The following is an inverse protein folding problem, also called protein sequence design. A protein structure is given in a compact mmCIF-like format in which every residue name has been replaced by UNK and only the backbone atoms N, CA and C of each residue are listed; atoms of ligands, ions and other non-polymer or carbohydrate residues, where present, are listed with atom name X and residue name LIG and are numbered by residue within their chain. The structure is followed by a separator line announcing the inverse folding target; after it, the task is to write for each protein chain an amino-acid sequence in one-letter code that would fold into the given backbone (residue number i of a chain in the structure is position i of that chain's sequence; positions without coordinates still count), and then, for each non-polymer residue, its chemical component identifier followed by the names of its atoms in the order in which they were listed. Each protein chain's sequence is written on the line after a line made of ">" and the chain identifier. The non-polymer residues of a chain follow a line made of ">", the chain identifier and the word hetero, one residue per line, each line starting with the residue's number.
data_IF_587562809763
#
_entry.id   IF_587562809763
#
_cell.length_a   1.000
_cell.length_b   1.000
_cell.length_c   1.000
_cell.angle_alpha   90.00
_cell.angle_beta   90.00
_cell.angle_gamma   90.00
#
_symmetry.space_group_name_H-M   'P 1'
#
loop_
_entity.id
_entity.type
_entity.pdbx_description
1 polymer ?
#
# COMPACT_ATOMS: atom_id res chain seq x y z
N UNK A 1 35.81 4.14 -11.63
CA UNK A 1 36.57 4.10 -12.57
C UNK A 1 35.18 4.43 -13.80
N UNK A 2 35.85 5.32 -14.56
CA UNK A 2 34.20 5.62 -15.24
C UNK A 2 34.30 4.28 -15.92
N UNK A 3 32.39 3.82 -16.14
CA UNK A 3 32.10 2.83 -17.08
C UNK A 3 32.47 3.40 -18.52
N UNK A 4 33.01 2.37 -19.13
CA UNK A 4 33.17 2.37 -20.67
C UNK A 4 32.08 2.61 -21.28
N UNK A 5 31.58 4.03 -22.53
CA UNK A 5 30.40 4.07 -23.10
C UNK A 5 30.07 2.31 -24.12
N UNK A 6 29.04 1.71 -23.83
CA UNK A 6 28.64 0.80 -24.58
C UNK A 6 28.30 1.38 -26.15
N UNK A 7 28.87 0.10 -26.52
CA UNK A 7 28.58 0.23 -28.23
C UNK A 7 27.27 -0.07 -28.13
N UNK A 8 26.92 0.62 -29.74
CA UNK A 8 25.51 0.60 -30.61
C UNK A 8 24.77 -1.10 -30.30
N UNK A 9 25.90 -2.10 -30.59
CA UNK A 9 24.99 -3.06 -30.59
C UNK A 9 25.01 -3.91 -29.14
N UNK A 10 25.51 -3.17 -28.63
CA UNK A 10 25.20 -3.55 -26.87
C UNK A 10 24.06 -3.10 -26.31
N UNK A 11 24.26 -1.55 -26.88
CA UNK A 11 22.42 -0.84 -26.63
C UNK A 11 21.37 -1.83 -27.22
N UNK A 12 21.37 -1.56 -28.18
CA UNK A 12 20.61 -2.21 -29.01
C UNK A 12 19.69 -3.89 -28.10
N UNK A 13 20.80 -4.21 -28.08
CA UNK A 13 21.01 -5.64 -27.59
C UNK A 13 19.85 -5.85 -25.67
N UNK A 14 20.19 -4.70 -25.05
CA UNK A 14 19.96 -3.79 -23.73
C UNK A 14 18.26 -3.57 -24.28
N UNK A 15 18.10 -2.88 -25.15
CA UNK A 15 16.66 -2.22 -25.22
C UNK A 15 15.74 -3.51 -25.83
N UNK A 16 16.35 -4.33 -26.67
CA UNK A 16 15.06 -5.43 -26.88
C UNK A 16 14.62 -6.23 -26.01
N UNK A 17 15.73 -6.42 -25.04
CA UNK A 17 15.27 -7.27 -23.94
C UNK A 17 15.75 -6.84 -22.30
N UNK A 18 14.90 -6.07 -22.03
CA UNK A 18 15.22 -5.17 -20.33
C UNK A 18 14.70 -6.00 -19.39
N UNK A 19 13.94 -7.31 -19.82
CA UNK A 19 13.13 -7.80 -18.55
C UNK A 19 14.59 -8.87 -18.10
N UNK A 20 15.70 -9.28 -19.18
CA UNK A 20 16.72 -10.17 -18.82
C UNK A 20 17.96 -9.38 -17.66
N UNK A 21 18.04 -8.12 -17.62
CA UNK A 21 18.75 -7.02 -17.84
C UNK A 21 18.59 -7.23 -15.72
N UNK A 22 19.74 -6.57 -15.36
CA UNK A 22 19.33 -6.24 -13.87
C UNK A 22 19.50 -4.80 -14.09
N UNK A 23 18.42 -4.71 -12.79
CA UNK A 23 17.95 -2.99 -12.40
C UNK A 23 18.90 -2.27 -12.86
N UNK A 24 20.05 -2.45 -11.84
CA UNK A 24 21.51 -1.61 -11.87
C UNK A 24 22.00 -1.02 -13.66
N UNK A 25 21.62 -2.39 -14.23
CA UNK A 25 22.31 -2.35 -15.72
C UNK A 25 21.26 -1.51 -16.44
N UNK A 26 20.22 -1.98 -16.44
CA UNK A 26 18.86 -1.22 -17.15
C UNK A 26 19.19 0.62 -16.93
N UNK A 27 19.18 0.58 -15.59
CA UNK A 27 19.33 2.25 -15.23
C UNK A 27 20.59 2.95 -15.95
N UNK A 28 21.51 2.17 -15.59
CA UNK A 28 23.36 3.05 -16.42
C UNK A 28 22.89 3.31 -17.97
N UNK A 29 21.98 2.13 -18.46
CA UNK A 29 21.68 2.49 -19.92
C UNK A 29 21.12 3.42 -20.43
N UNK A 30 19.64 3.97 -19.50
CA UNK A 30 18.64 4.73 -19.64
C UNK A 30 18.91 5.86 -19.48
N UNK A 31 20.08 6.33 -18.25
CA UNK A 31 20.71 7.53 -18.12
C UNK A 31 21.83 7.82 -18.94
N UNK A 32 22.21 7.73 -19.85
CA UNK A 32 23.32 7.04 -21.15
C UNK A 32 22.63 7.33 -22.64
N UNK A 33 21.47 7.69 -22.35
CA UNK A 33 20.64 7.07 -24.07
C UNK A 33 21.73 8.23 -25.36
N UNK A 34 21.88 7.84 -26.32
CA UNK A 34 22.45 8.89 -27.11
C UNK A 34 21.17 9.16 -27.97
N UNK A 35 21.35 10.55 -28.64
CA UNK A 35 19.89 11.05 -29.31
C UNK A 35 19.43 11.08 -30.74
N UNK A 36 20.84 9.41 -31.13
CA UNK A 36 19.86 8.72 -32.69
C UNK A 36 19.36 7.61 -32.11
N UNK A 37 19.15 7.06 -30.59
CA UNK A 37 18.61 5.75 -30.35
C UNK A 37 17.01 5.69 -31.25
N UNK A 38 16.98 4.62 -31.53
CA UNK A 38 15.28 3.52 -31.85
C UNK A 38 14.72 4.52 -30.64
N UNK A 39 13.85 5.47 -30.71
CA UNK A 39 12.59 5.76 -29.43
C UNK A 39 12.22 4.66 -28.61
N UNK A 40 11.21 3.58 -29.71
CA UNK A 40 10.19 2.43 -29.39
C UNK A 40 10.58 1.64 -28.30
N UNK A 41 12.00 1.11 -28.91
CA UNK A 41 12.61 -0.34 -27.51
C UNK A 41 13.02 0.74 -26.40
N UNK A 42 13.61 1.80 -26.80
CA UNK A 42 14.34 3.07 -25.55
C UNK A 42 12.84 3.16 -24.13
N UNK A 43 12.11 3.69 -24.94
CA UNK A 43 10.96 3.99 -24.33
C UNK A 43 10.06 2.69 -23.47
N UNK A 44 10.15 1.26 -24.43
CA UNK A 44 9.95 0.15 -23.37
C UNK A 44 10.93 -0.37 -22.47
N UNK A 45 12.51 0.09 -22.88
CA UNK A 45 12.93 -0.12 -21.50
C UNK A 45 13.09 0.88 -20.45
N UNK A 46 12.07 1.89 -20.37
CA UNK A 46 12.32 2.85 -19.44
C UNK A 46 10.89 2.64 -19.02
N UNK A 47 10.16 2.29 -18.86
CA UNK A 47 9.07 1.68 -18.39
C UNK A 47 9.17 0.70 -18.07
N UNK A 48 10.56 -0.68 -18.24
CA UNK A 48 10.62 -1.22 -17.42
C UNK A 48 10.89 -1.51 -15.69
N UNK A 49 11.52 0.32 -15.39
CA UNK A 49 11.86 0.70 -14.45
C UNK A 49 10.64 0.70 -13.43
N UNK A 50 9.36 0.95 -13.95
CA UNK A 50 8.18 1.23 -12.99
C UNK A 50 7.52 -0.13 -12.89
N UNK A 51 8.38 -1.70 -12.88
CA UNK A 51 7.53 -2.88 -12.55
C UNK A 51 7.25 -2.82 -11.11
N UNK A 52 6.30 -3.96 -10.47
CA UNK A 52 5.89 -3.90 -9.24
C UNK A 52 6.66 -4.72 -8.57
N UNK A 53 7.33 -5.25 -8.83
CA UNK A 53 8.31 -5.78 -7.88
C UNK A 53 9.51 -5.05 -7.67
N UNK A 54 9.27 -3.71 -7.21
CA UNK A 54 10.58 -2.68 -6.97
C UNK A 54 9.80 -2.26 -5.73
N UNK A 55 11.52 -2.00 -4.86
CA UNK A 55 11.10 -0.79 -3.78
C UNK A 55 11.30 0.30 -4.64
N UNK A 56 10.52 0.92 -4.31
CA UNK A 56 10.48 2.71 -5.01
C UNK A 56 10.00 2.59 -6.44
N UNK A 57 9.72 1.81 -7.28
CA UNK A 57 9.30 2.05 -8.80
C UNK A 57 9.68 3.35 -9.17
N UNK A 58 8.70 4.42 -8.78
CA UNK A 58 9.03 5.78 -9.42
C UNK A 58 10.01 5.98 -9.18
N UNK A 59 10.62 6.46 -8.14
CA UNK A 59 12.22 6.89 -7.19
C UNK A 59 13.21 6.18 -8.49
N UNK A 60 13.25 5.14 -8.82
CA UNK A 60 14.40 4.80 -9.62
C UNK A 60 13.87 4.94 -11.61
N UNK A 61 12.82 5.03 -11.89
CA UNK A 61 12.35 5.59 -12.98
C UNK A 61 12.69 7.28 -12.91
N UNK A 62 11.96 7.85 -12.10
CA UNK A 62 12.08 9.31 -12.31
C UNK A 62 13.61 9.99 -12.28
N UNK A 63 14.87 9.07 -11.73
CA UNK A 63 16.33 9.72 -12.00
C UNK A 63 16.65 8.79 -13.33
N UNK A 64 16.54 7.53 -13.22
CA UNK A 64 17.23 7.11 -14.72
C UNK A 64 16.82 8.02 -15.82
N UNK A 65 15.22 8.25 -15.99
CA UNK A 65 14.74 9.01 -17.03
C UNK A 65 14.94 10.65 -17.21
N UNK A 66 15.51 11.09 -16.38
CA UNK A 66 15.38 12.61 -15.71
C UNK A 66 15.73 13.84 -17.24
N UNK A 67 16.67 12.64 -17.78
CA UNK A 67 17.43 13.47 -19.54
C UNK A 67 17.06 12.20 -20.54
N UNK A 68 16.13 11.84 -20.76
CA UNK A 68 15.58 10.94 -22.07
C UNK A 68 15.81 12.38 -22.98
N UNK A 69 16.39 11.99 -24.15
CA UNK A 69 15.92 12.44 -25.93
C UNK A 69 14.66 12.57 -25.79
N UNK A 70 13.90 13.76 -26.75
CA UNK A 70 12.96 14.17 -27.03
C UNK A 70 12.31 12.74 -28.00
N UNK A 71 12.56 12.56 -28.86
CA UNK A 71 11.97 11.00 -29.46
C UNK A 71 11.32 10.03 -28.17
N UNK A 72 12.50 10.06 -27.36
CA UNK A 72 11.95 8.83 -26.43
C UNK A 72 10.55 9.17 -25.32
N UNK A 73 11.08 10.28 -25.28
CA UNK A 73 9.70 10.60 -24.45
C UNK A 73 8.49 10.87 -25.01
N UNK A 74 8.47 11.40 -26.17
CA UNK A 74 7.06 10.78 -27.04
C UNK A 74 6.69 9.47 -27.33
N UNK A 75 7.63 8.85 -27.43
CA UNK A 75 7.62 7.07 -27.51
C UNK A 75 6.91 6.66 -26.32
N UNK A 76 7.68 7.05 -25.39
CA UNK A 76 7.08 7.11 -23.63
C UNK A 76 5.45 7.34 -23.33
N UNK A 77 5.14 8.37 -23.85
CA UNK A 77 3.97 8.99 -23.83
C UNK A 77 3.03 8.11 -24.32
N UNK A 78 3.26 8.07 -26.11
CA UNK A 78 2.35 7.11 -26.39
C UNK A 78 2.23 5.96 -26.02
N UNK A 79 2.97 5.52 -25.50
CA UNK A 79 2.81 3.89 -24.47
C UNK A 79 2.24 4.11 -23.38
N UNK A 80 2.06 4.80 -22.82
CA UNK A 80 1.43 5.61 -21.22
C UNK A 80 -0.25 5.94 -21.89
N UNK A 81 -0.64 5.95 -23.07
CA UNK A 81 -1.79 6.38 -23.39
C UNK A 81 -2.78 5.10 -22.44
N UNK A 82 -2.34 3.56 -22.87
CA UNK A 82 -3.14 2.90 -22.44
C UNK A 82 -3.01 2.26 -20.96
N UNK A 83 -1.82 2.67 -19.95
CA UNK A 83 -1.71 3.20 -18.78
C UNK A 83 -2.43 3.74 -17.87
N UNK A 84 -3.15 2.64 -17.04
CA UNK A 84 -4.69 3.22 -15.86
C UNK A 84 -3.87 3.64 -14.76
N UNK A 85 -2.54 3.78 -14.51
CA UNK A 85 -2.00 3.73 -13.41
C UNK A 85 -1.66 5.59 -13.07
N UNK A 86 -1.28 5.94 -11.99
CA UNK A 86 -1.72 7.37 -11.66
C UNK A 86 -0.21 8.43 -12.81
N UNK A 87 1.04 7.77 -12.29
CA UNK A 87 1.89 8.45 -13.16
C UNK A 87 1.46 8.45 -14.28
N UNK A 88 1.25 7.61 -15.27
CA UNK A 88 0.63 8.09 -16.62
C UNK A 88 -0.13 8.89 -16.95
N UNK A 89 -1.33 9.04 -15.95
CA UNK A 89 -2.39 10.41 -16.47
C UNK A 89 -1.19 11.92 -16.00
N UNK A 90 -0.16 11.32 -14.52
CA UNK A 90 0.25 12.61 -14.29
C UNK A 90 1.55 13.29 -15.06
N UNK A 91 2.11 12.26 -15.85
CA UNK A 91 2.98 12.36 -16.75
C UNK A 91 2.49 13.00 -18.62
N UNK A 92 1.19 12.49 -19.21
CA UNK A 92 0.67 13.13 -20.20
C UNK A 92 -0.28 14.21 -19.64
N UNK A 93 -0.79 14.83 -18.63
CA UNK A 93 -1.20 16.07 -18.16
C UNK A 93 0.11 16.52 -18.48
N UNK A 94 1.23 16.42 -17.86
CA UNK A 94 2.59 17.19 -17.44
C UNK A 94 3.05 17.76 -18.82
N UNK A 95 3.35 17.15 -19.44
CA UNK A 95 4.61 17.25 -20.19
C UNK A 95 3.63 17.59 -21.84
N UNK A 96 3.59 18.59 -22.46
CA UNK A 96 2.71 18.91 -23.83
C UNK A 96 3.63 18.17 -24.87
N UNK A 97 3.23 16.84 -25.19
CA UNK A 97 3.57 16.31 -26.28
C UNK A 97 3.74 16.98 -27.67
N UNK A 98 3.19 17.25 -28.35
CA UNK A 98 3.17 18.45 -29.54
C UNK A 98 4.15 19.85 -28.70
N UNK A 99 4.61 19.88 -27.92
CA UNK A 99 5.53 20.99 -27.99
C UNK A 99 7.14 20.97 -28.61
N UNK A 100 7.11 22.20 -28.79
CA UNK A 100 8.71 22.26 -29.34
C UNK A 100 9.83 21.45 -28.59
N UNK A 101 11.12 20.96 -29.42
CA UNK A 101 12.01 20.24 -27.99
C UNK A 101 12.46 20.44 -26.73
N UNK A 102 12.97 21.97 -26.92
CA UNK A 102 13.19 22.69 -25.73
C UNK A 102 12.36 22.49 -24.50
N UNK A 103 10.62 22.83 -25.34
CA UNK A 103 9.62 23.37 -24.18
C UNK A 103 9.29 21.28 -23.52
N UNK A 104 9.42 20.05 -24.41
CA UNK A 104 9.30 19.06 -23.81
C UNK A 104 10.36 18.55 -23.26
N UNK A 105 11.62 18.39 -23.45
CA UNK A 105 12.91 18.14 -22.48
C UNK A 105 12.65 18.93 -21.29
N UNK A 106 11.93 20.16 -21.30
CA UNK A 106 12.54 21.06 -19.69
C UNK A 106 10.97 20.59 -18.87
N UNK A 107 9.95 20.31 -19.93
CA UNK A 107 8.61 19.99 -18.74
C UNK A 107 8.65 18.70 -18.62
N UNK A 108 9.36 18.03 -19.44
CA UNK A 108 9.73 16.04 -18.46
C UNK A 108 10.87 16.07 -17.54
N UNK A 109 11.53 16.83 -17.63
CA UNK A 109 12.90 17.04 -16.81
C UNK A 109 12.19 17.48 -15.47
N UNK A 110 11.14 18.52 -15.34
CA UNK A 110 10.19 18.89 -14.16
C UNK A 110 9.08 18.00 -13.69
N UNK A 111 8.70 17.55 -14.30
CA UNK A 111 7.75 16.13 -14.14
C UNK A 111 8.52 15.29 -13.28
N UNK A 112 9.64 14.44 -13.91
CA UNK A 112 11.27 13.71 -13.04
C UNK A 112 10.90 14.16 -11.62
N UNK A 113 11.28 15.51 -11.49
CA UNK A 113 11.62 16.19 -10.42
C UNK A 113 10.52 16.41 -9.29
N UNK A 114 9.13 16.30 -10.14
CA UNK A 114 7.99 16.39 -8.83
C UNK A 114 7.56 15.18 -8.74
N UNK A 115 7.67 14.04 -9.49
CA UNK A 115 7.53 12.78 -9.17
C UNK A 115 8.31 12.56 -7.57
N UNK A 116 10.17 12.91 -8.01
CA UNK A 116 11.18 12.60 -6.93
C UNK A 116 10.82 13.00 -5.82
N UNK A 117 10.08 14.43 -6.10
CA UNK A 117 9.20 15.20 -4.71
C UNK A 117 8.36 14.61 -3.98
N UNK A 118 7.40 14.18 -4.57
CA UNK A 118 6.16 13.47 -4.23
C UNK A 118 6.98 11.97 -3.49
N UNK A 119 8.21 11.12 -3.99
CA UNK A 119 8.55 10.22 -2.91
C UNK A 119 10.09 10.58 -2.29
N UNK A 120 9.31 10.93 -1.12
CA UNK A 120 9.58 11.50 0.24
C UNK A 120 10.44 11.22 1.16
N UNK A 121 11.93 10.68 1.34
CA UNK A 121 12.18 10.11 2.46
C UNK A 121 11.51 10.64 3.91
N UNK A 122 11.37 11.86 4.00
CA UNK A 122 11.28 12.41 5.05
C UNK A 122 9.77 12.27 5.96
N UNK A 123 9.75 11.73 7.15
CA UNK A 123 8.69 11.22 8.07
C UNK A 123 7.82 12.66 7.53
N UNK A 124 6.21 11.72 7.85
CA UNK A 124 4.95 12.31 7.70
C UNK A 124 4.68 13.74 7.60
N UNK A 125 4.69 14.06 9.19
CA UNK A 125 4.35 15.78 9.74
C UNK A 125 5.91 16.47 9.77
N UNK A 126 6.94 16.04 8.97
CA UNK A 126 8.21 17.06 9.21
C UNK A 126 7.79 18.13 8.33
N UNK A 127 8.52 19.35 9.02
CA UNK A 127 8.83 20.77 7.77
C UNK A 127 9.54 20.44 6.46
N UNK A 128 10.08 19.58 6.44
CA UNK A 128 10.77 19.64 4.65
C UNK A 128 9.42 18.74 4.22
N UNK A 129 8.65 17.79 4.39
CA UNK A 129 7.93 17.30 3.64
C UNK A 129 6.94 18.21 3.78
N UNK A 130 6.56 18.66 4.50
CA UNK A 130 5.32 20.16 4.37
C UNK A 130 5.88 21.01 3.59
N UNK A 131 7.30 21.45 3.26
CA UNK A 131 7.67 22.88 2.28
C UNK A 131 8.12 22.36 0.48
N UNK A 132 7.67 20.67 0.82
CA UNK A 132 8.15 19.88 -0.53
C UNK A 132 6.67 19.62 -1.27
N UNK A 133 5.39 19.56 -0.46
CA UNK A 133 4.12 19.46 -0.58
C UNK A 133 3.60 21.18 -1.29
N UNK A 134 3.98 21.85 -0.01
CA UNK A 134 3.58 23.07 -0.61
C UNK A 134 4.34 23.83 -2.01
N UNK A 135 5.64 23.33 -2.11
CA UNK A 135 6.51 23.33 -3.82
C UNK A 135 5.53 22.79 -4.60
N UNK A 136 5.09 21.85 -4.64
CA UNK A 136 4.07 21.43 -5.76
C UNK A 136 2.81 21.79 -5.78
N UNK A 137 2.26 22.15 -4.75
CA UNK A 137 1.00 22.52 -4.80
C UNK A 137 0.88 24.15 -5.40
N UNK A 138 1.95 24.53 -5.10
CA UNK A 138 1.66 25.97 -5.83
C UNK A 138 2.91 26.18 -7.23
N UNK A 139 3.08 25.56 -7.77
CA UNK A 139 3.18 24.98 -9.38
C UNK A 139 2.19 24.61 -10.24
N UNK A 140 1.58 25.42 -11.02
CA UNK A 140 0.29 25.42 -11.41
C UNK A 140 -0.07 23.92 -12.20
N UNK A 141 1.01 23.59 -13.22
CA UNK A 141 1.42 22.51 -13.92
C UNK A 141 1.12 21.25 -12.91
N UNK A 142 1.89 21.55 -12.33
CA UNK A 142 2.45 20.10 -11.23
C UNK A 142 0.64 19.62 -10.21
N UNK A 143 0.67 20.71 -9.61
CA UNK A 143 -1.36 20.32 -9.41
C UNK A 143 -1.83 20.02 -10.53
N UNK A 144 -2.35 20.89 -11.48
CA UNK A 144 -2.84 20.07 -12.54
C UNK A 144 -2.53 18.62 -12.93
N UNK A 145 -1.71 18.36 -13.26
CA UNK A 145 -1.06 17.00 -13.65
C UNK A 145 -1.61 15.75 -12.01
N UNK A 146 -1.38 16.53 -10.73
CA UNK A 146 -1.74 15.64 -10.11
C UNK A 146 -3.07 15.51 -9.81
N UNK A 147 -4.12 16.92 -9.93
CA UNK A 147 -5.96 16.60 -10.03
C UNK A 147 -5.99 15.56 -10.83
N UNK A 148 -5.61 15.97 -11.93
CA UNK A 148 -5.64 15.09 -13.17
C UNK A 148 -5.99 13.05 -12.87
N UNK A 149 -4.36 13.25 -12.25
CA UNK A 149 -4.59 11.96 -11.66
C UNK A 149 -5.66 11.23 -10.45
N UNK A 150 -5.59 12.30 -9.73
CA UNK A 150 -6.19 12.41 -8.87
C UNK A 150 -7.96 11.80 -8.93
N UNK A 151 -8.57 12.33 -9.83
CA UNK A 151 -9.63 12.21 -10.92
C UNK A 151 -10.34 10.80 -11.66
N UNK A 152 -8.80 10.41 -12.58
CA UNK A 152 -8.83 9.41 -13.26
C UNK A 152 -8.39 8.51 -12.76
N UNK A 153 -7.89 7.95 -11.29
CA UNK A 153 -7.74 7.20 -10.55
C UNK A 153 -8.47 6.83 -9.55
N UNK A 154 -8.57 5.78 -8.86
CA UNK A 154 -9.10 4.72 -7.73
C UNK A 154 -8.17 5.04 -6.69
N UNK A 155 -6.81 4.58 -7.31
CA UNK A 155 -5.79 4.32 -6.16
C UNK A 155 -4.42 5.36 -6.66
N UNK A 156 -4.58 6.34 -5.95
CA UNK A 156 -3.19 7.76 -5.51
C UNK A 156 -2.35 7.44 -4.67
N UNK A 157 -1.26 7.91 -4.80
CA UNK A 157 -0.32 7.76 -3.63
C UNK A 157 -1.16 9.45 -2.24
N UNK A 158 -0.54 8.95 -1.08
CA UNK A 158 -0.79 9.71 0.04
C UNK A 158 -0.21 11.61 -0.17
N UNK A 159 0.60 11.25 -1.04
CA UNK A 159 1.65 12.58 -1.18
C UNK A 159 0.96 12.86 -2.12
N UNK A 160 0.18 12.73 -3.10
CA UNK A 160 -0.31 13.79 -4.10
C UNK A 160 -1.66 14.38 -3.37
N UNK A 161 -2.40 13.23 -2.41
CA UNK A 161 -3.71 13.99 -1.79
C UNK A 161 -3.13 14.66 -1.06
N UNK A 162 -1.53 14.70 -0.36
CA UNK A 162 -1.53 15.65 0.55
C UNK A 162 -1.21 17.32 -0.74
N UNK A 163 -0.70 17.20 -1.40
CA UNK A 163 -0.94 18.20 -2.54
C UNK A 163 -1.97 19.11 -2.82
N UNK A 164 -3.00 18.18 -2.45
CA UNK A 164 -4.17 18.76 -3.08
C UNK A 164 -4.97 18.92 -1.82
N UNK A 165 -5.16 18.96 -0.57
CA UNK A 165 -5.47 19.64 0.42
C UNK A 165 -4.66 20.53 0.92
N UNK A 166 -2.86 20.99 0.30
CA UNK A 166 -1.90 21.68 0.54
C UNK A 166 -2.75 22.55 0.34
N UNK A 167 -3.53 22.98 -1.10
CA UNK A 167 -3.74 23.88 -2.26
C UNK A 167 -5.15 23.93 -1.69
N UNK A 168 -5.98 23.52 -1.68
CA UNK A 168 -7.15 23.27 -0.97
C UNK A 168 -8.22 24.60 -1.88
N UNK A 169 -7.92 24.57 -3.18
CA UNK A 169 -8.86 24.96 -4.36
C UNK A 169 -10.37 24.30 -4.53
N UNK A 170 -11.22 24.69 -4.86
CA UNK A 170 -12.38 23.98 -5.70
C UNK A 170 -12.28 22.74 -6.52
N UNK A 171 -11.20 22.81 -7.60
CA UNK A 171 -10.75 21.91 -7.89
C UNK A 171 -10.03 20.53 -7.37
N UNK A 172 -9.40 20.90 -6.63
CA UNK A 172 -8.62 19.91 -5.63
C UNK A 172 -9.43 19.35 -4.24
N UNK A 173 -10.52 20.15 -4.37
CA UNK A 173 -11.82 19.00 -3.41
C UNK A 173 -11.91 18.09 -3.84
N UNK A 174 -12.82 18.38 -5.37
CA UNK A 174 -13.44 18.34 -6.39
C UNK A 174 -12.68 16.69 -6.30
N UNK A 175 -11.30 17.17 -6.75
CA UNK A 175 -10.86 15.61 -6.96
C UNK A 175 -10.18 14.59 -5.62
N UNK A 176 -10.55 15.14 -4.53
CA UNK A 176 -10.55 14.15 -3.13
C UNK A 176 -11.59 13.67 -2.93
N UNK A 177 -12.77 14.04 -3.22
CA UNK A 177 -14.36 13.53 -3.06
C UNK A 177 -14.95 12.66 -3.27
N UNK A 178 -14.04 11.72 -4.26
CA UNK A 178 -14.24 10.86 -4.69
C UNK A 178 -13.48 9.57 -3.89
N UNK A 179 -12.38 9.96 -3.22
CA UNK A 179 -11.24 9.33 -2.66
C UNK A 179 -12.30 8.86 -0.98
N UNK A 180 -12.79 10.12 -0.71
CA UNK A 180 -13.51 9.96 0.85
C UNK A 180 -14.92 9.09 0.30
N UNK A 181 -15.42 9.31 -0.52
CA UNK A 181 -16.72 8.60 -0.58
C UNK A 181 -16.44 7.35 -0.85
N UNK A 182 -15.08 6.29 -1.58
CA UNK A 182 -14.66 5.13 -1.78
C UNK A 182 -14.34 4.84 -0.56
N UNK A 183 -13.54 5.31 0.77
CA UNK A 183 -13.66 5.03 1.54
C UNK A 183 -14.22 4.39 2.35
N UNK A 184 -15.43 5.74 2.85
CA UNK A 184 -16.55 5.57 3.40
C UNK A 184 -17.48 4.51 3.34
N UNK A 185 -17.78 4.36 1.84
CA UNK A 185 -18.14 3.09 1.45
C UNK A 185 -17.67 1.57 1.40
N UNK A 186 -15.84 1.47 1.57
CA UNK A 186 -15.57 0.36 2.07
C UNK A 186 -15.03 0.28 3.45
N UNK A 187 -15.40 1.10 4.46
CA UNK A 187 -15.17 1.51 5.61
C UNK A 187 -14.19 0.81 6.16
N UNK A 188 -12.96 0.58 5.44
CA UNK A 188 -11.60 0.07 5.51
C UNK A 188 -10.88 1.65 6.02
N UNK A 189 -9.51 1.03 6.77
CA UNK A 189 -8.59 1.86 6.87
C UNK A 189 -7.88 2.91 6.09
N UNK A 190 -8.26 2.94 5.01
CA UNK A 190 -8.10 3.87 4.11
C UNK A 190 -8.98 5.33 4.89
N UNK A 191 -10.17 5.58 5.01
CA UNK A 191 -10.12 6.82 5.34
C UNK A 191 -9.88 7.21 6.45
N UNK A 192 -9.01 6.74 8.06
CA UNK A 192 -7.96 6.62 8.98
C UNK A 192 -7.16 7.26 7.98
N UNK A 193 -6.32 6.69 7.12
CA UNK A 193 -4.89 7.50 6.16
C UNK A 193 -5.36 8.62 5.60
N UNK A 194 -6.71 9.12 5.40
CA UNK A 194 -6.86 9.78 4.53
C UNK A 194 -7.18 11.24 5.89
N UNK A 195 -7.43 10.83 6.90
CA UNK A 195 -7.82 12.20 8.30
C UNK A 195 -6.45 12.09 8.82
N UNK A 196 -5.04 11.66 8.39
CA UNK A 196 -3.69 11.96 8.29
C UNK A 196 -3.29 12.83 7.17
N UNK A 197 -4.39 13.17 6.33
CA UNK A 197 -3.28 14.54 5.60
C UNK A 197 -4.07 15.74 5.99
N UNK A 198 -4.66 15.90 7.01
CA UNK A 198 -5.24 16.93 8.05
C UNK A 198 -3.59 17.54 8.12
N UNK A 199 -2.70 17.02 8.53
CA UNK A 199 -1.38 17.69 8.54
C UNK A 199 -0.63 18.42 8.17
N UNK A 200 -1.25 18.43 6.49
CA UNK A 200 -0.44 19.16 5.30
C UNK A 200 -1.76 20.19 5.32
N UNK A 201 -3.11 19.85 5.75
CA UNK A 201 -3.68 20.40 5.42
C UNK A 201 -4.08 22.13 4.79
N UNK A 202 -4.24 22.82 3.73
CA UNK A 202 -4.53 24.99 4.38
C UNK A 202 -5.64 25.05 5.26
N UNK A 203 -5.25 25.98 6.25
CA UNK A 203 -6.38 26.37 7.24
C UNK A 203 -6.98 27.11 6.23
N UNK A 204 -8.41 26.86 6.09
CA UNK A 204 -9.55 27.37 5.75
C UNK A 204 -11.02 26.83 5.82
N UNK A 205 -11.89 27.79 6.03
CA UNK A 205 -12.67 27.05 6.80
C UNK A 205 -13.68 25.52 5.98
N UNK A 206 -13.09 25.16 4.52
CA UNK A 206 -14.09 24.63 3.58
C UNK A 206 -13.08 23.36 4.24
N UNK A 207 -11.67 23.42 4.11
CA UNK A 207 -11.27 22.51 4.86
C UNK A 207 -11.61 21.58 6.07
N UNK A 208 -11.37 22.52 6.98
CA UNK A 208 -11.65 22.32 8.37
C UNK A 208 -13.55 21.26 8.15
N UNK A 209 -14.53 21.83 7.65
CA UNK A 209 -15.55 21.28 7.50
C UNK A 209 -15.53 19.74 6.27
N UNK A 210 -14.62 19.49 5.72
CA UNK A 210 -14.18 18.50 5.00
C UNK A 210 -13.40 17.13 5.78
N UNK A 211 -12.42 18.01 6.96
CA UNK A 211 -11.83 16.97 7.68
C UNK A 211 -12.36 16.79 9.15
N UNK A 212 -13.95 17.58 9.17
CA UNK A 212 -15.08 17.42 10.26
C UNK A 212 -15.77 16.28 9.66
N UNK A 213 -16.15 16.36 8.67
CA UNK A 213 -17.08 15.25 8.21
C UNK A 213 -16.87 13.50 7.96
N UNK A 214 -15.00 13.63 7.60
CA UNK A 214 -14.22 12.76 7.71
C UNK A 214 -14.18 11.91 9.23
N UNK A 215 -14.33 12.88 10.30
CA UNK A 215 -14.20 12.62 11.75
C UNK A 215 -15.54 11.91 12.14
N UNK A 216 -16.61 12.91 11.42
CA UNK A 216 -17.91 12.14 11.82
C UNK A 216 -17.63 10.59 11.29
N UNK A 217 -17.20 10.19 10.48
CA UNK A 217 -17.39 9.12 9.70
C UNK A 217 -16.70 8.16 11.14
N UNK A 218 -15.31 8.66 11.01
CA UNK A 218 -14.86 7.89 11.91
C UNK A 218 -15.14 7.61 13.43
N UNK A 219 -16.03 8.73 13.56
CA UNK A 219 -16.19 8.71 15.37
C UNK A 219 -17.94 7.42 14.88
N UNK A 220 -18.46 7.56 14.04
CA UNK A 220 -20.15 6.83 13.63
C UNK A 220 -19.20 5.12 13.42
N UNK A 221 -17.93 4.94 12.89
CA UNK A 221 -17.59 3.92 12.94
C UNK A 221 -17.22 3.11 13.90
N UNK A 222 -16.57 4.03 14.86
CA UNK A 222 -15.80 3.48 15.84
C UNK A 222 -17.43 3.54 16.86
N UNK A 223 -18.55 4.15 17.49
CA UNK A 223 -19.17 4.05 17.56
C UNK A 223 -19.91 2.66 17.44
N UNK A 224 -20.08 1.84 16.51
CA UNK A 224 -20.86 0.50 16.12
C UNK A 224 -19.65 -0.09 15.95
N UNK A 225 -18.23 -0.35 16.27
CA UNK A 225 -17.51 -1.45 16.08
C UNK A 225 -17.73 -2.52 17.03
N UNK A 226 -17.89 -3.79 16.61
CA UNK A 226 -17.77 -4.72 17.42
C UNK A 226 -16.93 -5.47 18.07
N UNK A 227 -15.46 -4.96 17.45
CA UNK A 227 -14.18 -4.99 18.10
C UNK A 227 -14.13 -4.31 19.43
N UNK A 228 -14.74 -3.43 19.31
CA UNK A 228 -14.61 -2.24 20.66
C UNK A 228 -15.49 -2.82 21.89
N UNK A 229 -16.76 -3.12 21.04
CA UNK A 229 -17.26 -4.25 22.26
C UNK A 229 -16.68 -5.07 22.97
N UNK A 230 -16.48 -6.37 22.15
CA UNK A 230 -15.47 -7.41 22.32
C UNK A 230 -14.62 -6.90 23.12
N UNK A 231 -13.20 -6.16 23.20
CA UNK A 231 -12.60 -5.96 23.99
C UNK A 231 -12.72 -5.24 25.27
N UNK A 232 -14.46 -4.42 25.40
CA UNK A 232 -14.97 -4.46 26.35
C UNK A 232 -15.16 -5.85 27.51
N UNK A 233 -15.73 -6.86 26.51
CA UNK A 233 -16.11 -8.10 27.51
C UNK A 233 -14.93 -8.95 27.79
N UNK A 234 -14.03 -8.37 27.61
CA UNK A 234 -12.36 -9.28 27.76
C UNK A 234 -11.89 -8.18 28.92
N UNK A 235 -12.72 -7.13 29.37
CA UNK A 235 -12.16 -6.72 30.52
C UNK A 235 -11.30 -5.55 30.42
N UNK A 236 -10.99 -4.78 29.42
CA UNK A 236 -10.32 -3.78 28.72
C UNK A 236 -11.04 -2.53 29.13
N UNK A 237 -12.52 -2.17 29.90
CA UNK A 237 -12.81 -0.85 29.48
C UNK A 237 -13.32 -0.25 28.04
N UNK A 238 -13.40 1.05 28.57
CA UNK A 238 -13.94 1.96 27.61
C UNK A 238 -12.46 1.82 26.39
N UNK A 239 -11.82 1.54 24.69
CA UNK A 239 -10.97 2.06 24.57
C UNK A 239 -11.54 2.87 22.76
N UNK A 240 -10.32 3.71 22.66
CA UNK A 240 -10.29 4.26 21.57
C UNK A 240 -10.46 3.55 20.30
N UNK A 241 -9.45 2.78 20.40
CA UNK A 241 -9.02 1.41 19.27
C UNK A 241 -8.76 0.51 19.73
N UNK A 242 -8.70 -0.74 18.91
CA UNK A 242 -8.64 -1.77 19.35
C UNK A 242 -8.03 -2.96 18.35
N UNK A 243 -7.08 -3.53 18.34
CA UNK A 243 -5.86 -4.69 17.25
C UNK A 243 -5.61 -5.52 18.70
N UNK A 244 -5.89 -6.94 18.36
CA UNK A 244 -5.34 -7.95 18.65
C UNK A 244 -5.06 -8.92 17.30
N UNK A 245 -4.02 -9.94 17.72
CA UNK A 245 -3.69 -10.47 17.06
C UNK A 245 -2.78 -11.45 17.56
N UNK A 246 -3.58 -12.78 17.68
CA UNK A 246 -2.96 -14.17 18.54
C UNK A 246 -2.67 -15.50 17.14
N UNK A 247 -1.75 -15.55 17.28
CA UNK A 247 -0.93 -16.80 16.70
C UNK A 247 -0.52 -18.19 17.56
N UNK A 248 -1.06 -19.12 17.09
CA UNK A 248 -0.57 -20.23 17.86
C UNK A 248 -0.28 -21.12 17.20
N UNK A 249 0.53 -22.08 17.68
CA UNK A 249 1.51 -23.43 16.80
C UNK A 249 1.48 -24.74 17.54
N UNK A 250 1.29 -25.37 16.58
CA UNK A 250 1.48 -27.15 17.51
C UNK A 250 2.94 -27.84 16.72
N UNK A 251 3.52 -28.28 17.37
CA UNK A 251 4.58 -29.03 16.45
C UNK A 251 3.98 -30.64 17.90
N UNK A 252 3.89 -31.66 16.43
CA UNK A 252 3.14 -33.21 16.78
C UNK A 252 4.25 -34.12 18.05
N UNK A 253 3.49 -33.92 19.27
CA UNK A 253 4.20 -34.90 19.84
C UNK A 253 4.02 -36.70 19.73
N UNK A 254 4.87 -36.95 19.17
CA UNK A 254 4.54 -38.36 18.88
C UNK A 254 4.92 -38.74 17.43
N UNK A 255 5.91 -39.41 16.87
CA UNK A 255 6.18 -40.68 16.31
C UNK A 255 5.60 -40.71 14.89
N UNK A 256 4.74 -40.08 14.18
CA UNK A 256 4.30 -39.59 12.85
C UNK A 256 4.66 -38.47 12.34
N UNK A 257 4.76 -38.54 10.63
CA UNK A 257 5.24 -37.32 9.88
C UNK A 257 5.42 -35.66 10.45
N UNK A 258 6.42 -35.48 9.83
CA UNK A 258 6.25 -33.45 10.62
C UNK A 258 5.62 -32.65 10.04
N UNK A 259 4.41 -32.92 10.37
CA UNK A 259 3.40 -31.88 10.47
C UNK A 259 3.19 -30.39 11.17
N UNK A 260 3.12 -29.14 10.89
CA UNK A 260 2.92 -28.39 11.73
C UNK A 260 1.68 -27.45 11.53
N UNK A 261 1.03 -27.79 12.73
CA UNK A 261 -0.52 -26.81 12.94
C UNK A 261 -0.52 -25.49 13.19
N UNK A 262 -1.02 -24.69 12.53
CA UNK A 262 -0.92 -22.87 13.32
C UNK A 262 -2.84 -22.55 12.89
N UNK A 263 -2.82 -22.07 13.86
CA UNK A 263 -4.23 -21.32 14.06
C UNK A 263 -3.49 -19.87 14.29
N UNK A 264 -4.64 -18.82 13.86
CA UNK A 264 -4.28 -17.46 13.86
C UNK A 264 -5.91 -16.67 14.07
N UNK A 265 -6.12 -15.62 14.92
CA UNK A 265 -6.86 -14.78 14.93
C UNK A 265 -6.45 -13.50 15.06
N UNK A 266 -6.57 -12.80 13.96
CA UNK A 266 -6.92 -11.23 14.22
C UNK A 266 -8.46 -10.27 14.46
N UNK A 267 -8.38 -8.91 15.33
CA UNK A 267 -9.19 -8.44 15.78
C UNK A 267 -9.06 -7.02 15.19
N UNK A 268 -9.64 -6.13 14.85
CA UNK A 268 -9.37 -4.98 14.26
C UNK A 268 -10.73 -3.47 15.00
N UNK A 269 -10.31 -2.75 15.52
CA UNK A 269 -11.42 -1.97 15.29
C UNK A 269 -11.93 -0.75 13.90
N UNK A 270 -10.16 -0.56 13.00
CA UNK A 270 -10.60 0.00 12.27
C UNK A 270 -10.84 -0.53 10.75
N UNK A 271 -11.81 -1.82 10.87
CA UNK A 271 -12.35 -2.23 9.80
C UNK A 271 -13.61 -2.94 9.80
N UNK A 272 -14.47 -2.60 8.84
CA UNK A 272 -15.96 -3.60 9.00
C UNK A 272 -15.46 -4.86 8.79
N UNK A 273 -14.65 -5.25 8.06
CA UNK A 273 -14.22 -6.60 8.63
C UNK A 273 -13.53 -6.87 10.00
N UNK A 274 -13.99 -6.78 11.12
CA UNK A 274 -13.74 -6.29 11.79
C UNK A 274 -12.96 -7.66 13.01
N UNK A 275 -12.87 -8.79 11.68
CA UNK A 275 -12.30 -10.05 12.77
C UNK A 275 -11.82 -10.81 11.24
N UNK A 276 -10.98 -11.83 11.72
CA UNK A 276 -10.78 -12.79 10.62
C UNK A 276 -10.00 -14.00 11.35
N UNK A 277 -9.94 -15.45 11.16
CA UNK A 277 -10.06 -16.61 11.96
C UNK A 277 -9.27 -17.25 10.12
N UNK A 278 -8.10 -17.90 11.07
CA UNK A 278 -7.88 -18.81 10.09
C UNK A 278 -6.90 -19.94 11.28
N UNK A 279 -6.52 -21.16 10.32
CA UNK A 279 -6.25 -22.62 10.74
C UNK A 279 -5.19 -22.82 9.45
N UNK A 280 -4.37 -23.71 9.63
CA UNK A 280 -3.95 -24.62 8.65
C UNK A 280 -3.00 -25.60 9.08
N UNK A 281 -2.94 -26.78 8.42
CA UNK A 281 -2.10 -27.95 8.65
C UNK A 281 -1.30 -28.06 7.32
N UNK A 282 0.18 -27.86 8.07
CA UNK A 282 1.18 -27.69 6.91
C UNK A 282 2.41 -29.07 6.86
N UNK A 283 2.93 -29.26 5.95
CA UNK A 283 3.76 -30.88 5.64
C UNK A 283 5.12 -29.96 6.09
N UNK A 284 6.12 -30.13 6.54
CA UNK A 284 7.50 -29.75 6.99
C UNK A 284 7.93 -30.65 5.35
N UNK A 285 8.87 -29.51 4.62
CA UNK A 285 8.92 -29.94 3.30
C UNK A 285 8.19 -29.97 1.78
N UNK A 286 7.26 -29.60 2.10
CA UNK A 286 5.80 -29.53 1.03
C UNK A 286 5.04 -28.40 0.85
N UNK A 287 5.59 -27.43 0.42
CA UNK A 287 5.17 -26.27 0.86
C UNK A 287 3.65 -25.92 -0.35
N UNK A 288 3.43 -26.25 -1.21
CA UNK A 288 2.21 -26.95 -1.67
C UNK A 288 1.09 -27.06 -1.51
N UNK A 289 1.24 -28.03 -0.33
CA UNK A 289 0.27 -29.02 0.70
C UNK A 289 -0.09 -28.42 1.74
N UNK A 290 -1.07 -27.12 2.15
CA UNK A 290 -1.62 -26.57 2.73
C UNK A 290 -3.18 -26.29 2.37
N UNK A 291 -3.82 -27.57 3.56
CA UNK A 291 -5.21 -27.68 3.88
C UNK A 291 -5.47 -26.46 4.86
N UNK A 292 -6.37 -25.53 4.50
CA UNK A 292 -6.57 -24.15 4.96
C UNK A 292 -7.99 -23.89 5.64
N UNK A 293 -7.71 -23.47 6.66
CA UNK A 293 -9.89 -22.92 6.98
C UNK A 293 -9.31 -21.11 7.07
N UNK A 294 -10.13 -20.41 6.26
CA UNK A 294 -10.10 -19.31 6.73
C UNK A 294 -11.56 -18.85 6.30
N UNK A 295 -11.47 -17.74 7.64
CA UNK A 295 -12.77 -16.89 7.72
C UNK A 295 -12.81 -15.71 8.47
N UNK A 296 -14.25 -14.65 7.80
CA UNK A 296 -14.15 -13.55 8.36
C UNK A 296 -15.46 -13.32 9.16
N UNK A 297 -16.08 -12.12 9.71
CA UNK A 297 -17.18 -11.73 9.93
C UNK A 297 -18.72 -12.02 8.92
N UNK A 298 -18.19 -11.73 7.47
CA UNK A 298 -18.75 -11.70 6.60
C UNK A 298 -19.23 -12.81 5.56
N UNK A 299 -17.88 -13.62 5.43
CA UNK A 299 -17.70 -14.59 4.65
C UNK A 299 -16.83 -15.85 5.15
N UNK A 300 -17.26 -17.54 4.89
CA UNK A 300 -16.29 -18.42 5.06
C UNK A 300 -15.62 -18.29 3.25
N UNK A 301 -14.17 -17.98 3.44
CA UNK A 301 -13.21 -18.09 2.15
C UNK A 301 -13.18 -19.76 1.98
N UNK A 302 -12.64 -20.50 2.94
CA UNK A 302 -12.17 -21.84 2.77
C UNK A 302 -12.26 -22.49 4.07
N UNK A 303 -12.98 -23.68 3.85
CA UNK A 303 -13.08 -24.67 5.34
C UNK A 303 -12.47 -25.98 4.73
N UNK A 304 -11.71 -26.81 4.27
CA UNK A 304 -10.88 -27.59 3.82
C UNK A 304 -10.65 -28.69 5.22
N UNK A 305 -10.99 -27.92 6.07
CA UNK A 305 -10.49 -28.39 7.43
C UNK A 305 -11.80 -29.40 8.37
N UNK A 306 -12.55 -28.95 7.84
CA UNK A 306 -14.24 -29.29 8.32
C UNK A 306 -14.46 -28.44 9.56
N UNK A 307 -13.43 -27.54 10.32
CA UNK A 307 -13.65 -27.15 11.56
C UNK A 307 -14.51 -25.72 12.18
N UNK A 308 -15.52 -25.58 11.06
CA UNK A 308 -16.40 -24.87 11.15
C UNK A 308 -15.92 -23.42 11.64
N UNK A 309 -16.72 -22.64 11.60
CA UNK A 309 -16.68 -20.90 12.12
C UNK A 309 -16.79 -20.80 13.80
N UNK A 310 -15.90 -19.57 14.32
CA UNK A 310 -16.89 -19.11 15.45
C UNK A 310 -16.79 -17.93 15.59
N UNK A 311 -17.59 -16.58 16.62
CA UNK A 311 -17.00 -15.42 16.88
C UNK A 311 -15.85 -15.78 17.41
N UNK A 312 -15.10 -14.27 17.77
CA UNK A 312 -13.66 -14.06 18.40
C UNK A 312 -14.05 -14.76 20.04
N UNK A 313 -14.77 -14.25 20.86
CA UNK A 313 -15.30 -14.64 22.04
C UNK A 313 -15.44 -16.01 21.96
N UNK A 314 -15.74 -16.75 21.11
CA UNK A 314 -15.80 -18.36 20.88
C UNK A 314 -14.27 -19.03 20.52
N UNK A 315 -13.55 -17.88 20.31
CA UNK A 315 -11.99 -18.30 19.46
C UNK A 315 -11.30 -19.74 20.53
N UNK A 316 -11.41 -19.61 22.22
CA UNK A 316 -10.71 -20.53 23.05
C UNK A 316 -11.42 -22.08 22.90
N UNK A 317 -12.62 -21.90 22.85
CA UNK A 317 -13.44 -23.45 22.60
C UNK A 317 -13.62 -23.70 21.21
N UNK A 318 -12.84 -22.89 20.37
CA UNK A 318 -12.79 -23.13 19.05
C UNK A 318 -11.50 -24.11 18.77
N UNK A 319 -10.79 -23.49 19.42
CA UNK A 319 -9.05 -23.71 19.21
C UNK A 319 -9.08 -25.65 20.02
N UNK A 320 -9.69 -25.58 21.00
CA UNK A 320 -10.15 -26.33 21.62
C UNK A 320 -10.65 -28.04 21.20
N UNK A 321 -11.43 -27.23 20.47
CA UNK A 321 -12.19 -28.82 19.47
C UNK A 321 -11.42 -28.87 18.39
N UNK A 322 -10.55 -27.91 17.53
CA UNK A 322 -9.43 -28.13 16.87
C UNK A 322 -8.51 -29.22 17.17
N UNK A 323 -8.06 -28.90 18.17
CA UNK A 323 -7.07 -29.58 18.81
C UNK A 323 -7.73 -30.84 19.09
N UNK A 324 -8.97 -31.01 19.50
CA UNK A 324 -9.16 -32.72 19.45
C UNK A 324 -9.84 -33.23 18.31
N UNK A 325 -10.12 -32.13 17.37
CA UNK A 325 -9.67 -32.82 15.66
C UNK A 325 -8.45 -33.53 14.99
N UNK A 326 -7.67 -32.73 15.53
CA UNK A 326 -5.80 -32.73 14.46
C UNK A 326 -5.19 -33.47 16.07
N UNK A 327 -5.79 -33.91 17.01
CA UNK A 327 -5.26 -34.73 17.88
C UNK A 327 -3.50 -34.20 18.46
N UNK A 328 -3.49 -33.05 18.35
CA UNK A 328 -2.72 -31.63 19.08
C UNK A 328 -2.90 -31.17 20.05
N UNK A 329 -1.89 -30.49 20.68
CA UNK A 329 -1.53 -30.04 21.91
C UNK A 329 -1.18 -28.58 21.78
N UNK A 330 -1.84 -27.36 21.54
CA UNK A 330 -1.92 -26.10 21.15
C UNK A 330 -0.15 -25.50 22.28
N UNK A 331 0.55 -24.72 21.50
CA UNK A 331 1.64 -24.77 22.45
C UNK A 331 1.16 -23.06 23.17
N UNK A 332 -0.01 -22.89 23.86
CA UNK A 332 0.19 -21.42 24.98
C UNK A 332 0.84 -20.83 25.59
N UNK A 333 2.10 -21.39 25.97
CA UNK A 333 2.97 -20.48 26.12
C UNK A 333 3.99 -19.47 25.51
N UNK A 334 3.68 -20.65 24.08
CA UNK A 334 4.31 -20.47 23.45
C UNK A 334 3.34 -18.86 22.19
N UNK A 335 2.27 -19.21 22.67
CA UNK A 335 1.63 -18.07 21.56
C UNK A 335 2.45 -16.28 21.88
N UNK A 336 2.25 -16.35 19.78
CA UNK A 336 2.52 -14.71 19.90
C UNK A 336 1.08 -13.98 20.09
N UNK A 337 1.11 -12.88 21.49
CA UNK A 337 -0.05 -12.12 21.15
C UNK A 337 0.35 -10.70 21.29
N UNK A 338 0.07 -10.34 20.33
CA UNK A 338 0.11 -8.56 19.80
C UNK A 338 -1.16 -7.99 19.91
N UNK A 339 -1.60 -6.65 20.55
CA UNK A 339 -2.27 -5.60 20.92
C UNK A 339 -1.76 -4.29 20.79
N UNK A 340 -3.20 -3.81 20.66
CA UNK A 340 -2.59 -2.38 20.66
C UNK A 340 -3.08 -1.71 21.96
N UNK A 341 -3.31 -2.48 23.27
CA UNK A 341 -3.30 -2.03 24.32
C UNK A 341 -2.47 -2.12 25.31
N UNK A 342 -1.16 -1.31 26.14
CA UNK A 342 -0.23 -0.97 26.29
C UNK A 342 -0.47 -2.15 27.81
N UNK A 343 1.28 -2.15 27.94
CA UNK A 343 1.42 -2.69 29.08
C UNK A 343 0.99 -4.69 29.70
N UNK A 344 2.11 -4.81 30.08
CA UNK A 344 2.17 -6.62 30.06
C UNK A 344 0.83 -7.21 30.98
N UNK A 345 0.54 -6.29 31.18
CA UNK A 345 -1.40 -6.83 32.02
C UNK A 345 -2.32 -7.34 30.93
N UNK A 346 -2.19 -6.00 29.59
CA UNK A 346 -3.15 -6.32 28.78
C UNK A 346 -2.66 -7.80 28.02
N UNK A 347 -1.39 -7.96 27.95
CA UNK A 347 -1.44 -9.59 27.40
C UNK A 347 -1.14 -10.96 28.41
N UNK A 348 -0.82 -10.53 29.37
CA UNK A 348 -1.55 -11.59 30.85
C UNK A 348 -2.71 -12.01 30.72
N UNK A 349 -3.95 -10.84 30.59
CA UNK A 349 -5.39 -10.67 30.42
C UNK A 349 -5.87 -11.80 29.00
N UNK A 350 -5.02 -11.79 28.03
CA UNK A 350 -5.48 -12.52 27.10
C UNK A 350 -4.81 -13.61 27.02
N UNK A 351 -3.97 -13.68 27.41
CA UNK A 351 -3.22 -15.33 27.50
C UNK A 351 -4.19 -16.40 28.73
N UNK A 352 -4.08 -15.59 29.29
CA UNK A 352 -5.18 -16.35 30.20
C UNK A 352 -7.11 -16.48 29.64
N UNK A 353 -7.54 -15.41 29.02
CA UNK A 353 -8.74 -15.72 28.33
C UNK A 353 -8.37 -16.90 27.03
N UNK A 354 -7.66 -16.49 26.46
CA UNK A 354 -6.86 -17.95 25.43
C UNK A 354 -6.80 -19.42 25.86
N UNK A 355 -6.54 -19.34 27.25
CA UNK A 355 -6.49 -20.92 28.05
C UNK A 355 -8.34 -21.68 28.73
N UNK A 356 -8.86 -20.72 28.49
CA UNK A 356 -10.39 -21.04 28.91
C UNK A 356 -10.41 -20.62 30.78
#
# INVERSE_FOLDING_TARGET
>A
MPKKPLTSRQLDSVLQAPERRSQAGLRNVITSLPEDVDPVPAARAALCLIRADHVHPMRIFARACKTLPVPVIRALLDLLETDRRPHSFFLREYVPRDGKKREVSTAWASAMQALLDLESPYGWATPRRKAKLRGLAGNPRTLQAIQTAAVACEQVSMDMLAVLVTDASEASLDALIPHVERAVKRRDQTLDRLQELRTHARATPVMDDFFQRIQAQLDARQAASPALQFARELGFGELDTFELTIELESSTRAGAKAYWYWAWLHVSSDSDQWFTIAAAEKERGNLLHNVDLNFNNKLIHRDHLGLGTCEPAGFPAWIARAAKKFRVQWNHDGAQIKTSVRGNKGRELLARWLRG
#
